data_IF_535471852532
#
_entry.id   IF_535471852532
#
_cell.length_a   1.000
_cell.length_b   1.000
_cell.length_c   1.000
_cell.angle_alpha   90.00
_cell.angle_beta   90.00
_cell.angle_gamma   90.00
#
_symmetry.space_group_name_H-M   'P 1'
#
loop_
_entity.id
_entity.type
_entity.pdbx_description
1 polymer ?
#
# COMPACT_ATOMS: atom_id res chain seq x y z
N UNK A 1 3.88 -11.81 11.86
CA UNK A 1 3.01 -12.70 11.00
C UNK A 1 2.69 -13.23 9.76
N UNK A 2 3.27 -11.77 9.02
CA UNK A 2 2.49 -11.29 7.42
C UNK A 2 3.92 -12.12 6.26
N UNK A 3 4.59 -12.52 6.54
CA UNK A 3 5.59 -13.10 5.43
C UNK A 3 4.70 -14.58 5.29
N UNK A 4 3.67 -14.91 6.06
CA UNK A 4 2.92 -16.42 5.67
C UNK A 4 1.26 -15.49 4.53
N UNK A 5 1.27 -14.61 4.85
CA UNK A 5 -0.35 -13.52 3.91
C UNK A 5 0.63 -13.73 2.75
N UNK A 6 1.68 -13.10 2.13
CA UNK A 6 2.13 -13.26 1.12
C UNK A 6 2.67 -14.29 -0.24
N UNK A 7 3.29 -15.50 1.17
CA UNK A 7 3.54 -16.80 0.58
C UNK A 7 2.01 -17.57 0.30
N UNK A 8 0.76 -16.86 1.15
CA UNK A 8 -0.63 -17.65 0.99
C UNK A 8 -0.88 -17.10 -0.62
N UNK A 9 -0.98 -15.90 -0.60
CA UNK A 9 -1.22 -14.78 -1.65
C UNK A 9 -0.63 -15.81 -3.28
N UNK A 10 0.69 -16.24 -2.97
CA UNK A 10 1.56 -16.54 -3.68
C UNK A 10 1.14 -17.90 -4.38
N UNK A 11 0.90 -18.65 -3.37
CA UNK A 11 0.58 -20.23 -3.03
C UNK A 11 -1.35 -19.83 -4.03
N UNK A 12 -1.73 -19.13 -3.82
CA UNK A 12 -3.55 -19.39 -4.26
C UNK A 12 -3.19 -18.93 -5.68
N UNK A 13 -2.44 -17.82 -6.08
CA UNK A 13 -2.16 -17.94 -7.33
C UNK A 13 -1.46 -18.69 -8.48
N UNK A 14 -0.62 -19.69 -7.50
CA UNK A 14 -0.39 -20.43 -8.30
C UNK A 14 -1.30 -21.33 -9.03
N UNK A 15 -2.06 -21.84 -7.54
CA UNK A 15 -3.24 -22.73 -7.41
C UNK A 15 -4.30 -22.06 -8.75
N UNK A 16 -4.28 -21.15 -8.86
CA UNK A 16 -5.28 -20.54 -10.18
C UNK A 16 -4.79 -20.28 -11.34
N UNK A 17 -3.61 -20.39 -11.32
CA UNK A 17 -2.85 -20.77 -12.82
C UNK A 17 -3.22 -21.94 -13.10
N UNK A 18 -3.06 -23.05 -12.03
CA UNK A 18 -3.26 -24.46 -12.35
C UNK A 18 -4.80 -24.94 -12.42
N UNK A 19 -5.76 -24.01 -11.72
CA UNK A 19 -7.44 -24.41 -12.05
C UNK A 19 -8.15 -22.71 -12.22
N UNK A 20 -7.96 -22.38 -13.51
CA UNK A 20 -8.37 -21.23 -13.54
C UNK A 20 -10.12 -20.74 -13.35
N UNK A 21 -10.65 -21.90 -13.86
CA UNK A 21 -12.25 -21.40 -13.38
C UNK A 21 -12.58 -21.36 -11.93
N UNK A 22 -12.91 -22.22 -11.09
CA UNK A 22 -13.05 -22.00 -9.48
C UNK A 22 -11.99 -21.08 -8.69
N UNK A 23 -10.63 -21.43 -9.02
CA UNK A 23 -9.85 -20.99 -8.11
C UNK A 23 -9.51 -19.44 -8.47
N UNK A 24 -9.92 -18.86 -9.40
CA UNK A 24 -9.49 -17.08 -9.83
C UNK A 24 -10.33 -16.45 -9.26
N UNK A 25 -11.77 -17.36 -9.12
CA UNK A 25 -12.87 -16.34 -8.00
C UNK A 25 -12.24 -16.73 -6.61
N UNK A 26 -11.70 -17.57 -5.92
CA UNK A 26 -11.22 -17.56 -4.69
C UNK A 26 -10.23 -16.39 -4.30
N UNK A 27 -9.45 -16.27 -5.55
CA UNK A 27 -8.26 -15.28 -4.99
C UNK A 27 -8.53 -14.06 -4.77
N UNK A 28 -9.54 -13.80 -6.21
CA UNK A 28 -10.21 -12.76 -6.33
C UNK A 28 -10.95 -12.18 -4.84
N UNK A 29 -11.87 -12.79 -4.58
CA UNK A 29 -12.51 -12.88 -3.24
C UNK A 29 -11.67 -12.63 -2.15
N UNK A 30 -9.98 -13.45 -2.24
CA UNK A 30 -9.31 -12.96 -0.67
C UNK A 30 -8.81 -11.53 -1.12
N UNK A 31 -8.29 -11.18 -2.19
CA UNK A 31 -7.60 -9.91 -2.75
C UNK A 31 -8.99 -8.42 -2.11
N UNK A 32 -10.05 -9.17 -2.58
CA UNK A 32 -10.98 -7.79 -2.51
C UNK A 32 -11.66 -7.89 -0.85
N UNK A 33 -11.09 -8.88 0.12
CA UNK A 33 -11.58 -9.14 1.23
C UNK A 33 -10.34 -8.43 2.02
N UNK A 34 -9.09 -8.36 1.67
CA UNK A 34 -7.94 -7.72 2.06
C UNK A 34 -7.97 -6.55 1.49
N UNK A 35 -8.42 -5.99 0.64
CA UNK A 35 -7.76 -4.37 0.08
C UNK A 35 -8.96 -3.64 1.41
N UNK A 36 -10.54 -4.23 1.23
CA UNK A 36 -11.68 -3.70 1.96
C UNK A 36 -10.99 -3.64 3.67
N UNK A 37 -10.58 -4.75 3.93
CA UNK A 37 -10.08 -4.73 5.34
C UNK A 37 -8.63 -3.60 5.84
N UNK A 38 -8.11 -3.26 4.73
CA UNK A 38 -7.37 -1.84 4.61
C UNK A 38 -8.14 -1.02 4.80
N UNK A 39 -8.61 -0.64 3.51
CA UNK A 39 -9.60 0.64 3.51
C UNK A 39 -10.27 0.86 4.91
N UNK A 40 -11.02 -0.26 5.14
CA UNK A 40 -11.30 0.05 6.36
C UNK A 40 -10.52 0.51 7.81
N UNK A 41 -9.28 -0.06 7.83
CA UNK A 41 -8.20 -0.19 8.65
C UNK A 41 -7.92 1.63 8.52
N UNK A 42 -7.47 2.32 7.24
CA UNK A 42 -7.31 3.25 6.82
C UNK A 42 -7.94 4.25 6.94
N UNK A 43 -9.55 4.25 7.15
CA UNK A 43 -10.52 4.97 7.26
C UNK A 43 -10.94 5.48 8.37
N UNK A 44 -10.64 3.97 9.67
CA UNK A 44 -10.63 4.23 11.08
C UNK A 44 -9.96 5.25 11.55
N UNK A 45 -9.25 5.81 11.39
CA UNK A 45 -7.58 7.21 11.60
C UNK A 45 -8.14 8.43 11.05
N UNK A 46 -8.78 8.72 12.39
CA UNK A 46 -8.94 10.45 12.50
C UNK A 46 -8.44 11.20 11.83
N UNK A 47 -9.03 11.77 10.36
CA UNK A 47 -8.46 12.76 9.41
C UNK A 47 -7.79 13.57 10.19
N UNK A 48 -7.53 14.33 11.26
CA UNK A 48 -7.64 15.43 12.11
C UNK A 48 -6.32 16.07 11.47
N UNK A 49 -5.96 17.23 11.25
CA UNK A 49 -4.92 17.42 10.95
C UNK A 49 -3.67 18.24 12.05
N UNK A 50 -2.82 17.61 11.51
CA UNK A 50 -2.08 17.00 12.47
C UNK A 50 -1.07 18.78 12.57
N UNK A 51 -1.52 19.54 13.82
CA UNK A 51 -1.01 21.31 13.93
C UNK A 51 0.42 21.25 13.71
N UNK A 52 1.52 22.00 12.92
CA UNK A 52 2.47 22.39 13.17
C UNK A 52 3.19 22.88 14.68
N UNK A 53 3.99 22.75 15.09
CA UNK A 53 4.52 22.58 16.40
C UNK A 53 3.70 22.08 17.45
N UNK A 54 2.75 21.63 17.22
CA UNK A 54 1.91 21.04 18.63
C UNK A 54 3.05 19.73 19.63
N UNK A 55 2.74 20.17 20.96
CA UNK A 55 3.51 19.01 21.78
C UNK A 55 2.86 17.32 21.34
N UNK A 56 3.51 16.62 21.42
CA UNK A 56 4.81 16.52 21.80
C UNK A 56 6.20 16.07 20.62
N UNK A 57 5.98 16.62 19.53
CA UNK A 57 6.85 16.12 18.12
C UNK A 57 7.69 17.61 17.99
N UNK A 58 6.48 18.38 18.31
CA UNK A 58 6.67 19.72 17.60
C UNK A 58 7.13 19.93 15.94
N UNK A 59 6.40 19.06 15.42
CA UNK A 59 6.58 19.46 13.33
C UNK A 59 6.59 20.51 13.20
N UNK A 60 7.84 20.46 11.98
CA UNK A 60 7.07 21.58 11.00
C UNK A 60 6.27 21.29 9.86
N UNK A 61 5.78 22.95 9.80
CA UNK A 61 4.93 22.93 8.71
C UNK A 61 4.92 21.28 7.26
N UNK A 62 5.94 21.48 6.85
CA UNK A 62 6.54 20.02 6.10
C UNK A 62 6.27 18.58 6.58
N UNK A 63 6.69 18.61 7.58
CA UNK A 63 6.73 17.55 8.25
C UNK A 63 4.94 16.69 8.84
N UNK A 64 4.47 18.22 9.01
CA UNK A 64 2.80 18.17 9.84
C UNK A 64 2.06 17.82 8.91
N UNK A 65 2.28 17.94 7.33
CA UNK A 65 1.96 17.85 5.92
C UNK A 65 2.08 16.33 6.02
N UNK A 66 3.25 15.92 5.59
CA UNK A 66 3.45 14.51 5.55
C UNK A 66 3.20 13.65 6.43
N UNK A 67 3.15 13.58 7.84
CA UNK A 67 2.64 12.67 8.74
C UNK A 67 0.64 13.16 8.65
N UNK A 68 0.12 13.78 8.20
CA UNK A 68 -1.02 13.98 8.21
C UNK A 68 -1.52 13.02 7.05
N UNK A 69 -0.73 13.21 6.04
CA UNK A 69 -0.96 12.57 4.01
C UNK A 69 -0.52 11.01 4.63
N UNK A 70 0.22 10.73 5.37
CA UNK A 70 0.74 9.34 5.21
C UNK A 70 0.60 8.77 6.88
N UNK A 71 -0.49 9.16 7.31
CA UNK A 71 -0.78 8.99 8.70
C UNK A 71 -0.71 7.72 9.35
N UNK A 72 -1.27 6.48 8.29
CA UNK A 72 -0.84 5.17 8.78
C UNK A 72 -0.09 4.35 8.25
N UNK A 73 0.86 5.57 7.82
CA UNK A 73 2.61 5.07 7.99
C UNK A 73 3.31 4.81 8.73
N UNK A 74 2.87 6.12 10.09
CA UNK A 74 3.93 6.81 10.45
C UNK A 74 3.05 6.32 11.90
N UNK A 75 1.71 5.88 12.40
CA UNK A 75 1.24 5.57 13.19
C UNK A 75 1.02 3.75 13.37
N UNK A 76 1.59 2.86 12.28
CA UNK A 76 1.48 1.56 12.50
C UNK A 76 2.67 0.94 11.33
N UNK A 77 3.91 1.57 11.65
CA UNK A 77 4.81 1.54 10.85
C UNK A 77 5.01 -0.16 10.11
N UNK A 78 4.85 -1.03 11.29
CA UNK A 78 5.57 -2.60 11.13
C UNK A 78 4.02 -2.82 10.13
N UNK A 79 2.65 -2.86 10.30
CA UNK A 79 1.51 -2.95 10.01
C UNK A 79 1.58 -2.29 7.99
N UNK A 80 2.19 -0.94 7.66
CA UNK A 80 2.41 -0.73 6.77
C UNK A 80 3.80 -1.29 5.88
N UNK A 81 4.28 -1.42 6.48
CA UNK A 81 5.17 -2.52 5.40
C UNK A 81 4.58 -4.14 5.28
N UNK A 82 4.38 -4.59 6.37
CA UNK A 82 3.92 -5.79 6.42
C UNK A 82 2.57 -5.62 4.72
N UNK A 83 1.89 -4.56 4.98
CA UNK A 83 0.55 -4.28 4.12
C UNK A 83 1.18 -4.29 2.65
N UNK A 84 2.32 -3.47 2.51
CA UNK A 84 3.33 -2.94 1.46
C UNK A 84 3.53 -4.67 0.97
N UNK A 85 4.09 -4.99 1.76
CA UNK A 85 4.92 -6.44 0.73
C UNK A 85 3.31 -7.12 0.28
N UNK A 86 2.81 -7.41 1.11
CA UNK A 86 0.83 -8.20 0.61
C UNK A 86 0.68 -7.67 -0.78
N UNK A 87 0.74 -6.10 -0.68
CA UNK A 87 0.18 -5.44 -1.91
C UNK A 87 1.03 -5.97 -3.51
N UNK A 88 2.70 -6.14 -2.71
CA UNK A 88 3.32 -5.74 -4.23
C UNK A 88 3.18 -7.56 -4.46
N UNK A 89 3.10 -8.87 -3.83
CA UNK A 89 2.77 -9.82 -3.81
C UNK A 89 1.59 -9.73 -4.95
N UNK A 90 0.56 -9.33 -4.33
CA UNK A 90 -0.86 -9.54 -5.08
C UNK A 90 -0.97 -8.75 -6.46
N UNK A 91 -0.32 -7.30 -6.93
CA UNK A 91 0.31 -6.46 -8.03
C UNK A 91 0.99 -7.64 -8.70
N UNK A 92 2.14 -8.05 -8.22
CA UNK A 92 2.43 -9.20 -9.47
C UNK A 92 2.25 -10.03 -9.58
N UNK A 93 1.16 -10.89 -8.73
CA UNK A 93 0.58 -12.30 -9.19
C UNK A 93 -0.60 -11.78 -10.34
N UNK A 94 -1.40 -9.88 -9.76
CA UNK A 94 -2.33 -9.79 -10.30
C UNK A 94 -1.98 -9.55 -11.90
N UNK A 95 -0.66 -9.14 -11.88
CA UNK A 95 -0.46 -9.00 -13.60
C UNK A 95 -0.29 -10.46 -14.13
N UNK A 96 0.44 -11.18 -13.44
CA UNK A 96 1.05 -12.61 -14.38
C UNK A 96 -0.49 -13.13 -14.24
N UNK A 97 -1.81 -13.24 -13.66
CA UNK A 97 -2.51 -13.72 -13.76
C UNK A 97 -3.36 -13.34 -14.69
N UNK A 98 -3.64 -11.86 -15.00
CA UNK A 98 -4.10 -11.65 -16.21
C UNK A 98 -4.39 -11.44 -17.47
N UNK A 99 -2.81 -11.79 -17.51
CA UNK A 99 -2.41 -11.94 -18.89
C UNK A 99 -3.09 -13.42 -19.16
N UNK A 100 -2.50 -14.14 -17.92
CA UNK A 100 -2.72 -15.77 -17.97
C UNK A 100 -4.25 -16.07 -18.69
N UNK A 101 -5.39 -16.12 -17.34
CA UNK A 101 -6.69 -15.88 -17.45
C UNK A 101 -7.22 -15.44 -18.88
N UNK A 102 -6.78 -14.38 -19.84
CA UNK A 102 -6.92 -13.68 -21.07
C UNK A 102 -6.40 -14.84 -22.03
N UNK A 103 -5.21 -15.40 -21.66
CA UNK A 103 -4.85 -16.47 -22.72
C UNK A 103 -5.43 -17.82 -22.61
N UNK A 104 -6.13 -17.99 -21.34
CA UNK A 104 -7.23 -19.66 -21.05
C UNK A 104 -8.42 -18.57 -21.60
N UNK A 105 -9.00 -17.83 -22.19
CA UNK A 105 -9.83 -17.37 -22.41
C UNK A 105 -11.27 -17.23 -21.51
N UNK A 106 -10.49 -16.57 -20.23
CA UNK A 106 -11.52 -16.47 -18.74
C UNK A 106 -11.46 -14.95 -18.76
N UNK A 107 -12.21 -14.52 -19.87
CA UNK A 107 -12.12 -12.66 -19.61
C UNK A 107 -12.62 -12.01 -18.96
N UNK A 108 -13.66 -12.84 -17.78
CA UNK A 108 -14.32 -11.72 -16.50
C UNK A 108 -13.29 -11.32 -15.30
N UNK A 109 -13.18 -12.82 -14.85
CA UNK A 109 -11.50 -13.16 -14.57
C UNK A 109 -10.89 -11.91 -14.30
N UNK A 110 -10.15 -12.13 -15.71
CA UNK A 110 -8.62 -11.48 -16.34
C UNK A 110 -8.76 -9.84 -16.14
N UNK A 111 -10.42 -9.67 -16.88
CA UNK A 111 -10.70 -7.77 -16.42
C UNK A 111 -10.70 -7.43 -14.66
N UNK A 112 -11.49 -8.60 -14.24
CA UNK A 112 -11.50 -7.88 -12.34
C UNK A 112 -10.22 -7.85 -12.21
N UNK A 113 -9.01 -8.96 -12.40
CA UNK A 113 -8.13 -9.37 -11.88
C UNK A 113 -7.17 -7.52 -12.44
N UNK A 114 -7.23 -7.39 -13.70
CA UNK A 114 -6.93 -6.32 -14.08
C UNK A 114 -7.27 -5.05 -13.72
N UNK A 115 -8.04 -4.53 -13.40
CA UNK A 115 -8.93 -3.31 -12.50
C UNK A 115 -8.36 -4.03 -11.45
N UNK A 116 -7.86 -4.40 -10.87
CA UNK A 116 -7.74 -4.64 -8.98
C UNK A 116 -6.30 -4.05 -9.45
N UNK A 117 -5.27 -4.31 -10.20
CA UNK A 117 -4.08 -3.31 -10.36
C UNK A 117 -4.07 -1.63 -10.11
N UNK A 118 -5.20 -1.14 -10.64
CA UNK A 118 -5.08 0.05 -10.37
C UNK A 118 -5.89 0.55 -8.26
N UNK A 119 -6.39 -1.05 -8.14
CA UNK A 119 -6.43 -0.39 -6.37
C UNK A 119 -5.29 -1.00 -5.70
N UNK A 120 -4.20 -1.82 -6.32
CA UNK A 120 -3.26 -2.22 -5.57
C UNK A 120 -2.47 -1.06 -5.80
N UNK A 121 -2.04 -0.19 -7.03
CA UNK A 121 -0.91 0.79 -7.14
C UNK A 121 -2.03 2.16 -6.28
N UNK A 122 -3.12 2.26 -5.97
CA UNK A 122 -3.37 3.13 -5.11
C UNK A 122 -3.20 2.96 -3.77
N UNK A 123 -3.17 1.98 -3.35
CA UNK A 123 -2.97 1.34 -1.66
C UNK A 123 -1.24 1.54 -1.42
N UNK A 124 -0.62 1.41 -2.72
CA UNK A 124 1.10 1.37 -2.31
C UNK A 124 1.39 2.68 -1.92
N UNK A 125 0.92 3.32 -3.31
CA UNK A 125 1.43 5.03 -3.12
C UNK A 125 1.12 5.40 -1.53
N UNK A 126 -0.19 5.19 -0.70
CA UNK A 126 -0.51 5.57 0.22
C UNK A 126 -0.18 5.18 1.22
N UNK A 127 0.86 3.69 1.20
CA UNK A 127 1.51 2.96 2.17
C UNK A 127 2.81 2.93 2.55
N UNK A 128 3.47 3.72 1.05
CA UNK A 128 4.74 3.79 1.02
C UNK A 128 5.05 5.32 0.27
N UNK A 129 5.42 6.07 1.39
CA UNK A 129 5.34 7.51 0.68
C UNK A 129 7.01 8.09 0.48
N UNK A 130 7.32 7.15 0.79
CA UNK A 130 8.89 7.25 0.21
C UNK A 130 8.83 6.79 -1.26
N UNK A 131 8.37 5.65 -1.97
CA UNK A 131 8.39 5.64 -3.24
C UNK A 131 7.29 6.29 -4.18
N UNK A 132 6.67 7.09 -3.42
CA UNK A 132 5.46 7.71 -4.38
C UNK A 132 5.91 9.03 -4.57
N UNK A 133 6.85 9.54 -2.99
CA UNK A 133 7.60 10.61 -3.29
C UNK A 133 8.66 11.00 -4.60
N UNK A 134 9.26 9.89 -4.00
CA UNK A 134 10.59 9.48 -5.31
C UNK A 134 10.07 10.05 -6.96
N UNK A 135 9.19 9.18 -6.80
CA UNK A 135 8.48 9.45 -8.29
C UNK A 135 7.91 10.11 -8.71
N UNK A 136 7.03 11.42 -7.46
CA UNK A 136 6.88 12.83 -8.00
C UNK A 136 8.68 13.58 -8.22
N UNK A 137 9.02 13.60 -7.11
CA UNK A 137 10.72 14.21 -7.20
C UNK A 137 11.21 13.68 -8.12
N UNK A 138 11.49 12.76 -9.17
CA UNK A 138 12.05 12.59 -10.88
C UNK A 138 11.43 13.23 -11.57
N UNK A 139 10.06 13.60 -11.17
CA UNK A 139 9.24 14.31 -12.11
C UNK A 139 9.49 15.87 -11.82
N UNK A 140 10.12 16.10 -11.47
CA UNK A 140 10.71 17.47 -11.12
C UNK A 140 9.66 18.47 -10.13
N UNK A 141 9.04 17.55 -8.98
CA UNK A 141 8.62 18.22 -8.25
C UNK A 141 8.97 18.71 -6.83
N UNK A 142 9.47 19.66 -6.89
CA UNK A 142 10.54 20.37 -5.70
C UNK A 142 9.56 20.58 -4.83
N UNK A 143 8.32 20.39 -4.30
CA UNK A 143 7.67 20.24 -2.90
C UNK A 143 8.07 18.86 -2.60
N UNK A 144 7.59 18.00 -3.67
CA UNK A 144 8.20 16.23 -3.40
C UNK A 144 9.27 16.08 -2.79
N UNK A 145 10.89 16.87 -3.64
CA UNK A 145 11.59 16.73 -2.78
C UNK A 145 12.20 17.38 -1.60
N UNK A 146 11.73 18.19 -0.95
CA UNK A 146 11.62 18.73 0.32
C UNK A 146 10.72 17.79 1.28
N UNK A 147 9.80 17.29 0.75
CA UNK A 147 8.91 16.32 2.17
C UNK A 147 9.39 14.59 1.70
N UNK A 148 10.27 14.91 0.55
CA UNK A 148 11.55 13.36 0.92
C UNK A 148 12.40 13.75 2.22
N UNK A 149 12.88 14.93 2.08
CA UNK A 149 14.00 15.71 2.97
C UNK A 149 13.71 15.46 4.13
N UNK A 150 12.37 16.06 4.01
CA UNK A 150 11.43 16.14 5.60
C UNK A 150 11.21 14.96 6.18
N UNK A 151 11.58 13.46 5.37
CA UNK A 151 10.90 12.52 6.26
C UNK A 151 11.60 12.28 7.26
N UNK A 152 13.51 11.99 7.12
CA UNK A 152 14.17 11.90 8.18
C UNK A 152 14.30 12.14 9.36
N UNK A 153 13.88 13.70 9.75
CA UNK A 153 13.56 14.57 10.88
C UNK A 153 12.32 14.21 11.01
N UNK A 154 11.45 13.75 10.61
CA UNK A 154 9.81 13.33 11.23
C UNK A 154 10.08 12.23 12.08
N UNK A 155 10.69 11.37 11.03
CA UNK A 155 11.13 10.16 11.88
C UNK A 155 12.04 9.98 13.56
N UNK A 156 13.31 10.81 13.30
CA UNK A 156 13.90 11.59 14.25
C UNK A 156 13.16 11.55 15.67
N UNK A 157 12.10 12.68 15.22
CA UNK A 157 11.29 13.17 16.52
C UNK A 157 10.56 12.05 16.84
N UNK A 158 10.21 11.14 16.17
CA UNK A 158 8.89 9.87 16.39
C UNK A 158 9.44 9.01 17.20
N UNK A 159 10.94 8.87 17.01
CA UNK A 159 11.93 7.95 17.15
C UNK A 159 12.41 8.51 18.99
N UNK A 160 12.98 9.67 19.36
CA UNK A 160 13.19 10.41 20.24
C UNK A 160 11.50 10.56 21.01
N UNK A 161 10.80 10.67 20.90
CA UNK A 161 9.70 10.63 21.74
C UNK A 161 8.72 9.49 21.90
N UNK A 162 9.40 7.81 21.88
CA UNK A 162 9.35 6.50 22.08
C UNK A 162 10.02 6.35 22.61
N UNK A 163 11.39 6.40 22.84
CA UNK A 163 12.52 6.00 24.07
C UNK A 163 12.24 6.83 25.06
#
# INVERSE_FOLDING_TARGET
MAGYASVAVLLLAGWAALNPAPMSWAYIAVVIAYEGWLARRMTRLPRNPVPPGSPPYHFSADEARLVGRYRFYFTYPALARESASVLAAIGLTALVLSFWLLYKQAFVPAVLVGVNLLAVARFTRLLSPQLALRITATRGDRAALRLLEAHDPAWAKIRAANE
#
